data_IF_432779458658
#
_entry.id   IF_432779458658
#
_cell.length_a   1.000
_cell.length_b   1.000
_cell.length_c   1.000
_cell.angle_alpha   90.00
_cell.angle_beta   90.00
_cell.angle_gamma   90.00
#
_symmetry.space_group_name_H-M   'P 1'
#
loop_
_entity.id
_entity.type
_entity.pdbx_description
1 polymer ?
#
# COMPACT_ATOMS: atom_id res chain seq x y z
N UNK A 1 8.46 -12.12 -5.57
CA UNK A 1 6.68 -12.91 -5.39
C UNK A 1 5.83 -11.92 -5.96
N UNK A 2 5.06 -12.64 -6.38
CA UNK A 2 3.55 -11.65 -7.20
C UNK A 2 2.72 -12.31 -6.16
N UNK A 3 1.68 -11.31 -5.72
CA UNK A 3 0.35 -11.35 -4.69
C UNK A 3 -0.42 -10.93 -5.46
N UNK A 4 -1.88 -11.36 -5.41
CA UNK A 4 -3.10 -11.13 -5.94
C UNK A 4 -3.48 -9.47 -5.35
N UNK A 5 -3.54 -8.19 -5.84
CA UNK A 5 -3.98 -7.23 -5.78
C UNK A 5 -4.86 -7.01 -3.99
N UNK A 6 -6.00 -8.09 -4.01
CA UNK A 6 -6.58 -8.24 -2.72
C UNK A 6 -5.89 -8.99 -1.99
N UNK A 7 -4.68 -10.00 -1.84
CA UNK A 7 -3.93 -10.57 -0.85
C UNK A 7 -2.94 -9.76 -0.05
N UNK A 8 -2.41 -8.62 -1.40
CA UNK A 8 -1.34 -7.66 -0.99
C UNK A 8 -2.06 -6.26 -0.13
N UNK A 9 -3.35 -6.19 -0.07
CA UNK A 9 -4.45 -5.04 0.62
C UNK A 9 -4.23 -5.61 1.84
N UNK A 10 -4.67 -7.43 2.01
CA UNK A 10 -4.84 -7.76 3.53
C UNK A 10 -3.38 -7.66 4.34
N UNK A 11 -2.16 -8.30 3.64
CA UNK A 11 -1.18 -8.58 4.24
C UNK A 11 -0.99 -6.86 4.68
N UNK A 12 -0.76 -5.75 4.41
CA UNK A 12 -0.52 -4.70 4.59
C UNK A 12 -1.61 -3.84 5.80
N UNK A 13 -2.56 -4.65 5.81
CA UNK A 13 -3.86 -3.96 6.37
C UNK A 13 -3.50 -4.89 7.80
N UNK A 14 -2.79 -5.77 7.64
CA UNK A 14 -2.43 -6.75 8.64
C UNK A 14 -1.07 -6.19 9.57
N UNK A 15 -0.43 -5.69 8.77
CA UNK A 15 0.90 -5.11 9.65
C UNK A 15 0.24 -3.99 10.04
N UNK A 16 -0.49 -2.80 9.30
CA UNK A 16 -1.06 -1.48 9.99
C UNK A 16 -1.10 -1.55 11.23
N UNK A 17 -2.30 -2.99 11.30
CA UNK A 17 -2.89 -3.04 12.91
C UNK A 17 -2.10 -3.49 14.19
N UNK A 18 -0.21 -3.51 13.20
CA UNK A 18 0.20 -3.50 14.72
C UNK A 18 0.76 -2.35 15.23
N UNK A 19 0.26 -1.04 14.73
CA UNK A 19 0.54 -0.04 14.93
C UNK A 19 -0.46 0.59 15.78
N UNK A 20 -0.47 1.10 17.26
CA UNK A 20 -1.36 1.61 18.07
C UNK A 20 -2.28 2.66 17.07
N UNK A 21 -1.16 4.14 16.53
CA UNK A 21 -1.81 5.24 16.05
C UNK A 21 -2.53 5.06 14.98
N UNK A 22 -2.45 3.46 14.15
CA UNK A 22 -3.31 3.36 12.53
C UNK A 22 -4.47 2.48 13.16
N UNK A 23 -5.14 3.82 13.43
CA UNK A 23 -6.93 3.16 13.76
C UNK A 23 -7.48 2.41 12.57
N UNK A 24 -8.46 1.56 13.13
CA UNK A 24 -8.98 0.78 11.84
C UNK A 24 -9.70 1.89 10.86
N UNK A 25 -10.26 3.41 11.11
CA UNK A 25 -10.02 4.53 10.12
C UNK A 25 -9.60 4.77 9.20
N UNK A 26 -8.32 4.58 9.88
CA UNK A 26 -7.21 4.93 8.83
C UNK A 26 -6.85 4.11 8.34
N UNK A 27 -6.82 2.49 8.50
CA UNK A 27 -6.66 1.57 7.62
C UNK A 27 -7.53 1.25 6.31
N UNK A 28 -9.40 1.81 7.04
CA UNK A 28 -9.77 1.66 5.82
C UNK A 28 -9.76 2.55 4.69
N UNK A 29 -9.48 3.98 5.27
CA UNK A 29 -9.62 5.31 4.43
C UNK A 29 -8.50 4.61 3.44
N UNK A 30 -6.83 4.01 4.35
CA UNK A 30 -6.08 3.86 3.11
C UNK A 30 -6.05 3.18 2.25
N UNK A 31 -7.02 1.96 2.34
CA UNK A 31 -7.30 0.96 1.24
C UNK A 31 -8.29 1.31 0.37
N UNK A 32 -9.40 2.00 0.76
CA UNK A 32 -9.93 2.91 -0.47
C UNK A 32 -9.11 3.68 -1.68
N UNK A 33 -8.44 4.38 -0.44
CA UNK A 33 -7.23 5.31 -1.67
C UNK A 33 -5.99 4.59 -2.51
N UNK A 34 -5.58 3.44 -2.13
CA UNK A 34 -4.62 2.36 -2.12
C UNK A 34 -5.91 2.17 -3.62
N UNK A 35 -6.58 1.38 -3.37
CA UNK A 35 -7.27 1.22 -4.80
C UNK A 35 -8.08 2.41 -5.61
N UNK A 36 -7.79 3.56 -5.51
CA UNK A 36 -8.05 4.50 -6.60
C UNK A 36 -6.38 4.34 -7.11
N UNK A 37 -5.73 4.93 -6.06
CA UNK A 37 -4.06 4.50 -6.73
C UNK A 37 -3.58 3.99 -8.00
N UNK A 38 -4.40 2.47 -7.71
CA UNK A 38 -3.70 1.42 -8.54
C UNK A 38 -4.35 1.44 -9.93
N UNK A 39 -5.94 2.35 -10.06
CA UNK A 39 -6.58 2.22 -11.29
C UNK A 39 -5.13 3.26 -12.23
N UNK A 40 -4.96 4.39 -11.39
CA UNK A 40 -4.42 5.49 -12.60
C UNK A 40 -2.77 5.20 -12.22
N UNK A 41 -2.46 4.45 -11.28
CA UNK A 41 -0.94 4.50 -11.10
C UNK A 41 -0.04 3.84 -12.39
N UNK A 42 0.96 5.17 -12.59
CA UNK A 42 1.87 4.91 -13.66
C UNK A 42 3.14 4.18 -12.85
N UNK A 43 3.39 2.96 -13.36
CA UNK A 43 4.30 2.12 -12.36
C UNK A 43 5.65 2.45 -13.32
N UNK A 44 6.54 3.13 -12.10
CA UNK A 44 7.97 3.39 -12.56
C UNK A 44 9.36 2.32 -12.71
N UNK A 45 8.47 1.12 -12.05
CA UNK A 45 9.30 0.02 -11.46
C UNK A 45 9.20 -1.18 -11.83
N UNK A 46 7.72 -1.10 -12.70
CA UNK A 46 7.35 -2.55 -13.48
C UNK A 46 6.75 -3.50 -12.69
N UNK A 47 6.28 -2.87 -11.53
CA UNK A 47 6.39 -4.44 -10.36
C UNK A 47 4.41 -4.47 -10.30
N UNK A 48 3.70 -3.70 -11.12
CA UNK A 48 2.39 -4.04 -11.15
C UNK A 48 1.80 -4.52 -12.74
N UNK A 49 0.96 -5.59 -12.44
CA UNK A 49 0.95 -6.51 -13.48
C UNK A 49 -0.34 -6.41 -13.64
N UNK A 50 -1.20 -5.49 -14.73
CA UNK A 50 -2.48 -5.39 -14.37
C UNK A 50 -2.93 -6.70 -16.20
N UNK A 51 -3.87 -7.39 -16.20
CA UNK A 51 -4.66 -8.29 -16.88
C UNK A 51 -6.01 -7.47 -16.77
N UNK A 52 -7.25 -8.23 -17.77
CA UNK A 52 -8.02 -7.93 -17.75
C UNK A 52 -9.10 -7.70 -16.83
N UNK A 53 -8.95 -8.41 -15.80
CA UNK A 53 -9.43 -8.46 -14.74
C UNK A 53 -8.76 -8.71 -13.32
N UNK A 54 -7.60 -8.91 -13.27
CA UNK A 54 -7.12 -9.04 -11.84
C UNK A 54 -5.61 -8.39 -12.07
N UNK A 55 -4.87 -7.45 -11.08
CA UNK A 55 -4.30 -6.75 -10.67
C UNK A 55 -3.10 -7.56 -9.72
N UNK A 56 -1.82 -7.70 -10.33
CA UNK A 56 -1.01 -8.59 -9.47
C UNK A 56 0.21 -7.16 -9.05
N UNK A 57 0.59 -7.13 -7.65
CA UNK A 57 1.78 -6.73 -7.61
C UNK A 57 3.01 -7.72 -7.14
N UNK A 58 3.96 -7.19 -7.85
CA UNK A 58 5.02 -7.66 -7.52
C UNK A 58 5.83 -6.79 -6.07
N UNK A 59 6.49 -8.10 -5.14
CA UNK A 59 7.57 -7.49 -3.82
C UNK A 59 8.32 -8.47 -4.43
N UNK A 60 9.94 -7.41 -3.44
CA UNK A 60 11.03 -8.87 -3.52
C UNK A 60 11.09 -9.64 -2.47
N UNK A 61 9.89 -9.47 -0.93
CA UNK A 61 10.31 -10.03 0.37
C UNK A 61 8.67 -9.28 0.79
N UNK A 62 8.79 -10.07 2.37
CA UNK A 62 7.69 -9.47 3.16
C UNK A 62 8.05 -8.15 3.52
N UNK A 63 9.49 -8.00 3.59
CA UNK A 63 9.96 -6.75 3.76
C UNK A 63 9.30 -5.33 3.03
N UNK A 64 8.77 -5.45 1.75
CA UNK A 64 8.22 -4.64 1.30
C UNK A 64 6.95 -4.54 1.69
N UNK A 65 6.11 -5.39 2.47
CA UNK A 65 4.81 -5.29 3.18
C UNK A 65 5.20 -4.27 4.05
N UNK A 66 5.81 -4.58 5.03
CA UNK A 66 6.32 -3.85 6.13
C UNK A 66 6.44 -2.44 5.89
N UNK A 67 7.56 -2.08 5.37
CA UNK A 67 7.66 -0.58 4.45
C UNK A 67 6.51 -0.14 4.15
N UNK A 68 5.32 -0.43 4.26
CA UNK A 68 4.66 0.21 3.28
C UNK A 68 3.73 0.63 4.75
N UNK A 69 3.41 -0.29 5.92
CA UNK A 69 2.97 0.18 7.03
C UNK A 69 3.66 1.27 7.38
N UNK A 70 5.14 1.29 7.35
CA UNK A 70 6.20 1.63 8.38
C UNK A 70 6.14 3.25 7.83
N UNK A 71 5.70 3.16 6.54
CA UNK A 71 5.79 4.84 5.94
C UNK A 71 4.28 5.14 6.53
N UNK A 72 3.41 4.59 6.17
CA UNK A 72 1.81 5.39 6.44
C UNK A 72 1.83 5.39 8.00
N UNK A 73 2.70 5.10 8.91
CA UNK A 73 2.65 5.07 10.44
C UNK A 73 3.48 6.49 10.03
N UNK A 74 4.88 6.55 9.66
CA UNK A 74 5.34 7.60 9.72
C UNK A 74 4.84 9.04 9.25
N UNK A 75 4.16 8.55 8.36
CA UNK A 75 3.04 9.93 7.42
C UNK A 75 2.27 10.14 8.44
N UNK A 76 1.48 9.58 9.43
CA UNK A 76 0.50 9.98 10.03
C UNK A 76 0.98 10.96 11.13
N UNK A 77 2.57 10.41 11.81
CA UNK A 77 2.99 11.07 12.95
C UNK A 77 3.55 12.53 12.82
N UNK A 78 3.75 12.35 11.32
CA UNK A 78 4.46 13.17 10.90
C UNK A 78 3.17 14.47 10.17
N UNK A 79 1.93 14.05 10.09
CA UNK A 79 0.81 15.26 9.56
C UNK A 79 1.51 14.93 8.15
N UNK A 80 1.80 13.96 7.14
CA UNK A 80 2.55 14.49 5.96
C UNK A 80 1.89 12.95 5.08
N UNK A 81 0.92 12.72 5.32
CA UNK A 81 -0.26 11.81 4.64
C UNK A 81 -0.11 12.30 3.04
N UNK A 82 -0.22 13.92 3.00
CA UNK A 82 -0.40 13.82 1.28
C UNK A 82 1.01 13.67 0.59
N UNK A 83 2.29 13.62 1.35
CA UNK A 83 3.56 13.19 1.07
C UNK A 83 3.86 11.81 0.68
N UNK A 84 3.37 11.09 1.54
CA UNK A 84 3.06 9.42 1.64
C UNK A 84 2.37 9.30 0.35
N UNK A 85 1.36 9.73 -0.34
CA UNK A 85 0.43 9.85 -1.30
C UNK A 85 1.02 10.10 -2.90
N UNK A 86 1.67 10.88 -2.77
CA UNK A 86 2.27 11.90 -4.07
C UNK A 86 3.76 10.67 -4.16
N UNK A 87 4.29 10.45 -3.23
CA UNK A 87 5.21 9.36 -3.47
C UNK A 87 5.25 7.85 -3.29
N UNK A 88 3.97 7.59 -3.21
CA UNK A 88 3.76 6.09 -3.11
C UNK A 88 4.33 5.45 -4.48
N UNK A 89 5.38 5.49 -4.12
CA UNK A 89 6.29 4.75 -4.72
C UNK A 89 6.69 2.94 -4.50
N UNK A 90 5.02 2.73 -3.79
CA UNK A 90 5.59 1.15 -2.90
C UNK A 90 5.44 0.21 -4.27
N UNK A 91 5.89 0.06 -5.21
CA UNK A 91 5.79 -0.67 -6.04
C UNK A 91 7.06 -0.60 -6.65
#
# INVERSE_FOLDING_TARGET
>A
MKLEFEEYLEEVKCEMAGYEEITEELIKKWEEKARQVIKNYKDKKNRIIKSNNSIYVEIEDEADIFKVADYYFAAIENDELDQYWEGFDIF
#
